data_IF_847668401885
#
_entry.id   IF_847668401885
#
_cell.length_a   1.000
_cell.length_b   1.000
_cell.length_c   1.000
_cell.angle_alpha   90.00
_cell.angle_beta   90.00
_cell.angle_gamma   90.00
#
_symmetry.space_group_name_H-M   'P 1'
#
loop_
_entity.id
_entity.type
_entity.pdbx_description
1 polymer ?
#
# COMPACT_ATOMS: atom_id res chain seq x y z
N UNK A 1 15.52 9.63 -31.86
CA UNK A 1 15.84 9.01 -30.35
C UNK A 1 15.34 8.64 -29.46
N UNK A 2 15.10 7.38 -29.24
CA UNK A 2 14.00 7.12 -27.89
C UNK A 2 14.92 7.71 -26.71
N UNK A 3 13.89 8.64 -25.96
CA UNK A 3 13.80 9.37 -25.20
C UNK A 3 14.57 8.17 -24.07
N UNK A 4 15.56 8.30 -23.06
CA UNK A 4 15.70 6.82 -22.10
C UNK A 4 14.40 7.30 -21.18
N UNK A 5 13.66 6.36 -21.33
CA UNK A 5 12.15 6.14 -20.42
C UNK A 5 12.90 5.71 -19.10
N UNK A 6 12.42 5.80 -18.15
CA UNK A 6 12.69 5.21 -16.53
C UNK A 6 12.38 3.78 -16.84
N UNK A 7 12.77 2.96 -16.08
CA UNK A 7 11.91 1.83 -15.37
C UNK A 7 11.22 2.71 -14.26
N UNK A 8 9.88 1.92 -14.54
CA UNK A 8 9.15 2.24 -13.45
C UNK A 8 8.69 1.01 -12.22
N UNK A 9 9.44 1.43 -11.22
CA UNK A 9 8.65 0.37 -9.93
C UNK A 9 7.11 0.81 -9.35
N UNK A 10 6.37 0.30 -8.94
CA UNK A 10 5.32 0.76 -8.54
C UNK A 10 4.94 -0.18 -7.45
N UNK A 11 4.73 0.52 -6.51
CA UNK A 11 3.49 0.18 -5.11
C UNK A 11 2.24 -0.30 -6.10
N UNK A 12 1.67 -1.45 -5.64
CA UNK A 12 0.19 -2.03 -5.28
C UNK A 12 -0.68 -1.29 -4.69
N UNK A 13 -1.05 -1.64 -3.95
CA UNK A 13 -2.02 -1.18 -2.57
C UNK A 13 -1.61 0.16 -2.67
N UNK A 14 -2.45 1.09 -2.56
CA UNK A 14 -2.07 2.90 -1.98
C UNK A 14 -2.37 3.69 -3.32
N UNK A 15 -0.63 2.93 -4.87
CA UNK A 15 -0.33 3.37 -5.82
C UNK A 15 -1.43 3.38 -6.96
N UNK A 16 -1.41 1.64 -7.44
CA UNK A 16 -2.30 1.16 -7.93
C UNK A 16 -3.74 0.54 -7.82
N UNK A 17 -4.02 0.23 -6.89
CA UNK A 17 -5.35 -0.41 -6.46
C UNK A 17 -5.36 0.33 -4.34
N UNK A 18 -6.54 0.62 -4.72
CA UNK A 18 -7.21 0.73 -3.84
C UNK A 18 -8.22 -0.43 -2.94
N UNK A 19 -7.45 -0.89 -1.71
CA UNK A 19 -7.88 -2.40 -1.27
C UNK A 19 -8.16 -1.74 0.39
N UNK A 20 -9.00 -0.35 0.49
CA UNK A 20 -9.47 -0.62 1.70
C UNK A 20 -10.88 -0.71 2.46
N UNK A 21 -11.91 -0.99 1.31
CA UNK A 21 -13.04 -1.70 1.71
C UNK A 21 -12.35 -3.08 2.10
N UNK A 22 -11.40 -4.15 1.50
CA UNK A 22 -11.26 -5.03 1.84
C UNK A 22 -10.23 -5.07 2.86
N UNK A 23 -9.63 -4.24 3.39
CA UNK A 23 -8.91 -3.70 4.78
C UNK A 23 -10.00 -3.36 6.03
N UNK A 24 -10.99 -2.90 5.62
CA UNK A 24 -12.11 -2.27 6.75
C UNK A 24 -12.96 -4.00 7.45
N UNK A 25 -13.49 -4.49 5.76
CA UNK A 25 -14.07 -5.74 6.45
C UNK A 25 -13.33 -7.04 6.92
N UNK A 26 -12.52 -6.85 6.63
CA UNK A 26 -11.15 -8.06 7.05
C UNK A 26 -10.97 -7.74 8.63
N UNK A 27 -10.65 -6.23 9.01
CA UNK A 27 -10.55 -5.87 10.05
C UNK A 27 -11.80 -5.82 11.29
N UNK A 28 -12.81 -5.41 10.32
CA UNK A 28 -14.14 -5.78 11.08
C UNK A 28 -14.35 -7.15 11.86
N UNK A 29 -14.41 -7.95 10.42
CA UNK A 29 -14.84 -9.76 11.04
C UNK A 29 -13.49 -10.24 11.94
N UNK A 30 -12.19 -9.53 11.65
CA UNK A 30 -11.03 -9.95 13.00
C UNK A 30 -11.47 -9.13 14.48
N UNK A 31 -12.15 -8.05 14.34
CA UNK A 31 -12.79 -7.58 15.98
C UNK A 31 -13.37 -8.50 16.18
N UNK A 32 -14.78 -8.74 15.74
CA UNK A 32 -15.87 -9.28 15.32
C UNK A 32 -15.50 -10.88 16.26
N UNK A 33 -14.34 -11.15 15.65
CA UNK A 33 -13.75 -12.60 16.52
C UNK A 33 -13.12 -12.67 17.82
N UNK A 34 -12.47 -11.72 17.77
CA UNK A 34 -11.54 -11.29 19.35
C UNK A 34 -12.55 -10.36 20.16
N UNK A 35 -13.64 -9.59 19.96
CA UNK A 35 -14.38 -9.12 20.91
C UNK A 35 -15.44 -9.56 21.38
N UNK A 36 -16.16 -10.04 20.25
CA UNK A 36 -17.70 -10.84 20.61
C UNK A 36 -18.51 -9.86 20.57
N UNK A 37 -18.66 -8.59 19.73
CA UNK A 37 -19.88 -7.63 19.93
C UNK A 37 -21.03 -7.88 20.13
N UNK A 38 -21.91 -7.67 20.77
CA UNK A 38 -23.26 -7.88 20.94
C UNK A 38 -24.18 -7.47 19.75
N UNK A 39 -23.97 -7.03 18.41
CA UNK A 39 -23.40 -6.43 17.20
C UNK A 39 -22.98 -6.82 16.21
N UNK A 40 -23.02 -7.65 15.21
CA UNK A 40 -22.29 -8.39 14.17
C UNK A 40 -22.44 -7.03 12.78
N UNK A 41 -22.89 -6.26 12.89
CA UNK A 41 -22.78 -5.15 11.96
C UNK A 41 -21.88 -4.22 12.08
N UNK A 42 -21.29 -3.49 11.30
CA UNK A 42 -20.91 -2.09 12.33
C UNK A 42 -20.94 -0.81 11.86
N UNK A 43 -21.08 -0.14 13.00
CA UNK A 43 -21.57 1.33 13.04
C UNK A 43 -21.59 2.25 12.01
N UNK A 44 -22.46 2.50 11.34
CA UNK A 44 -22.29 3.41 9.78
C UNK A 44 -21.27 4.25 9.54
N UNK A 45 -20.71 4.94 10.76
CA UNK A 45 -19.43 5.99 10.04
C UNK A 45 -18.37 5.04 10.85
N UNK A 46 -18.26 4.14 11.19
CA UNK A 46 -16.98 3.35 11.55
C UNK A 46 -16.58 2.94 10.39
N UNK A 47 -16.71 2.63 8.81
CA UNK A 47 -16.31 2.42 7.78
C UNK A 47 -15.07 4.04 7.08
N UNK A 48 -15.63 4.98 7.89
CA UNK A 48 -15.07 6.24 7.37
C UNK A 48 -14.34 6.59 8.02
N UNK A 49 -14.40 6.79 9.61
CA UNK A 49 -13.40 7.21 10.58
C UNK A 49 -11.88 6.04 10.62
N UNK A 50 -12.44 4.43 9.79
CA UNK A 50 -11.68 3.59 9.73
C UNK A 50 -10.76 4.15 8.46
N UNK A 51 -11.12 4.46 7.23
CA UNK A 51 -10.37 5.11 5.86
C UNK A 51 -9.51 6.03 6.71
N UNK A 52 -9.81 7.16 7.23
CA UNK A 52 -9.14 8.29 7.43
C UNK A 52 -7.87 8.19 8.31
N UNK A 53 -8.53 6.96 9.75
CA UNK A 53 -7.32 6.96 10.32
C UNK A 53 -6.22 5.77 9.61
N UNK A 54 -6.74 5.17 8.90
CA UNK A 54 -5.47 4.01 8.34
C UNK A 54 -4.04 4.24 8.26
N UNK A 55 -3.92 5.44 7.39
CA UNK A 55 -2.58 5.42 7.43
C UNK A 55 -1.47 5.49 8.40
N UNK A 56 -2.20 5.68 9.47
CA UNK A 56 -1.07 5.56 10.88
C UNK A 56 -0.68 4.08 10.49
N UNK A 57 -1.55 2.60 10.61
CA UNK A 57 -1.19 1.33 10.77
C UNK A 57 0.51 0.74 9.44
N UNK A 58 0.95 0.61 10.41
CA UNK A 58 1.91 -0.10 10.22
C UNK A 58 2.20 -1.23 9.55
N UNK A 59 1.74 -2.41 10.59
CA UNK A 59 1.63 -3.91 10.57
C UNK A 59 0.14 -4.21 10.21
N UNK A 60 -0.20 -5.30 9.65
CA UNK A 60 -1.75 -5.90 9.52
C UNK A 60 -2.36 -6.25 10.90
N UNK A 61 -1.80 -6.51 11.76
CA UNK A 61 -2.25 -7.01 13.55
C UNK A 61 -3.07 -5.31 13.70
N UNK A 62 -2.34 -4.23 13.08
CA UNK A 62 -2.59 -3.05 13.77
C UNK A 62 -4.02 -2.72 13.48
N UNK A 63 -4.48 -3.34 12.31
CA UNK A 63 -6.06 -2.85 11.68
C UNK A 63 -7.21 -3.38 12.83
N UNK A 64 -7.59 -4.13 13.02
CA UNK A 64 -8.08 -4.98 14.19
C UNK A 64 -8.23 -4.17 16.05
N UNK A 65 -6.85 -3.85 15.84
CA UNK A 65 -6.83 -2.76 16.78
C UNK A 65 -7.44 -1.26 17.13
N UNK A 66 -7.35 -0.96 15.67
CA UNK A 66 -7.75 0.28 15.07
C UNK A 66 -9.04 0.05 15.03
N UNK A 67 -10.13 -0.57 14.61
CA UNK A 67 -11.21 -0.90 14.71
C UNK A 67 -11.69 -0.85 16.40
N UNK A 68 -10.79 -1.60 17.29
CA UNK A 68 -11.13 -1.63 18.77
C UNK A 68 -11.13 0.05 18.97
N UNK A 69 -10.28 0.49 19.22
CA UNK A 69 -10.27 2.22 19.43
C UNK A 69 -11.25 2.94 19.14
N UNK A 70 -11.45 2.95 17.60
CA UNK A 70 -12.71 3.79 16.89
C UNK A 70 -14.18 3.20 17.76
N UNK A 71 -14.39 1.92 18.55
CA UNK A 71 -16.04 1.36 18.87
C UNK A 71 -15.36 1.77 20.46
N UNK A 72 -14.24 2.19 20.78
CA UNK A 72 -14.02 2.62 22.26
C UNK A 72 -14.21 4.18 22.82
N UNK A 73 -14.32 5.02 20.90
CA UNK A 73 -14.08 6.43 20.81
C UNK A 73 -13.49 7.00 21.08
N UNK A 74 -11.94 6.38 20.91
CA UNK A 74 -10.85 7.15 20.88
C UNK A 74 -10.89 8.20 20.07
N UNK A 75 -10.34 9.57 20.03
CA UNK A 75 -10.65 10.41 19.12
C UNK A 75 -9.82 10.31 17.84
N UNK A 76 -9.97 10.60 16.69
CA UNK A 76 -9.79 10.12 15.39
C UNK A 76 -8.03 11.30 15.28
N UNK A 77 -8.10 12.11 15.88
CA UNK A 77 -6.67 12.83 15.90
C UNK A 77 -5.34 12.63 16.98
N UNK A 78 -6.05 12.03 17.66
CA UNK A 78 -5.15 11.14 18.80
C UNK A 78 -4.18 9.72 18.19
N UNK A 79 -5.86 8.99 17.15
CA UNK A 79 -4.93 8.03 16.91
C UNK A 79 -4.32 8.42 15.92
N UNK A 80 -3.89 9.36 15.09
CA UNK A 80 -3.38 10.14 13.82
C UNK A 80 -2.11 10.62 14.52
N UNK A 81 -2.16 10.54 15.66
CA UNK A 81 -0.74 11.50 16.08
C UNK A 81 -0.26 10.35 17.29
N UNK A 82 -0.51 9.40 18.06
CA UNK A 82 0.25 8.53 18.62
C UNK A 82 -0.18 7.10 18.40
N UNK A 83 -0.44 6.35 17.39
CA UNK A 83 -1.08 5.57 16.94
C UNK A 83 -0.17 4.21 17.66
N UNK A 84 1.37 4.84 17.50
CA UNK A 84 2.14 3.35 18.08
C UNK A 84 1.71 3.27 19.88
N UNK A 85 1.73 4.04 19.66
CA UNK A 85 1.27 4.00 21.94
C UNK A 85 0.41 3.55 22.19
N UNK A 86 -0.90 4.04 21.47
CA UNK A 86 -2.13 3.53 21.65
C UNK A 86 -2.33 2.06 21.33
N UNK A 87 -1.96 1.70 20.31
CA UNK A 87 -1.80 0.61 19.78
C UNK A 87 -1.41 -0.61 20.61
N UNK A 88 0.07 -0.10 21.34
CA UNK A 88 0.79 -0.87 22.16
C UNK A 88 -0.04 -1.08 23.74
N UNK A 89 -0.60 -0.08 23.89
CA UNK A 89 -1.47 0.56 25.35
C UNK A 89 -2.57 -1.19 25.06
N UNK A 90 -3.21 -0.42 23.50
CA UNK A 90 -4.43 -1.73 23.79
C UNK A 90 -4.25 -3.23 23.81
N UNK A 91 -3.04 -3.47 23.35
CA UNK A 91 -2.90 -4.97 23.27
C UNK A 91 -2.10 -5.27 24.59
N UNK A 92 -1.56 -4.48 25.20
CA UNK A 92 -1.20 -4.59 26.97
C UNK A 92 -2.28 -5.08 28.08
N UNK A 93 -3.39 -4.14 28.09
CA UNK A 93 -4.67 -3.75 28.74
C UNK A 93 -5.30 -5.13 28.44
N UNK A 94 -5.30 -5.36 27.24
CA UNK A 94 -6.25 -6.08 26.92
C UNK A 94 -5.71 -7.49 26.79
N UNK A 95 -4.54 -8.23 27.24
CA UNK A 95 -3.59 -8.95 26.72
C UNK A 95 -3.80 -10.06 25.55
N UNK A 96 -3.61 -8.75 24.52
CA UNK A 96 -3.84 -9.35 23.50
C UNK A 96 -2.50 -10.10 23.05
N UNK A 97 -2.19 -10.67 21.98
CA UNK A 97 -1.18 -11.23 20.83
C UNK A 97 -0.87 -10.59 19.74
N UNK A 98 0.02 -9.94 19.36
CA UNK A 98 0.30 -9.11 18.02
C UNK A 98 -0.22 -10.50 16.36
N UNK A 99 0.93 -11.67 16.83
CA UNK A 99 0.65 -12.80 16.37
C UNK A 99 -0.31 -13.52 16.35
N UNK A 100 -1.30 -13.48 17.31
CA UNK A 100 -2.36 -14.21 17.14
C UNK A 100 -3.25 -13.20 16.46
N UNK A 101 -3.32 -11.83 16.86
CA UNK A 101 -4.31 -10.96 15.71
C UNK A 101 -3.83 -11.49 14.38
N UNK A 102 -2.62 -11.46 14.06
CA UNK A 102 -1.97 -11.14 12.52
C UNK A 102 -2.69 -12.79 11.95
N UNK A 103 -2.71 -13.62 12.49
CA UNK A 103 -2.92 -14.87 12.49
C UNK A 103 -4.08 -15.22 12.07
N UNK A 104 -5.53 -14.45 12.97
CA UNK A 104 -6.43 -14.59 12.83
C UNK A 104 -7.00 -13.82 11.42
N UNK A 105 -6.67 -12.53 11.47
CA UNK A 105 -6.90 -11.45 10.28
C UNK A 105 -6.41 -12.61 8.74
N UNK A 106 -4.90 -13.28 8.73
CA UNK A 106 -4.61 -14.04 7.49
C UNK A 106 -5.48 -14.45 7.51
N UNK A 107 -5.75 -15.82 8.26
CA UNK A 107 -7.06 -16.38 8.18
C UNK A 107 -8.63 -16.60 7.93
N UNK A 108 -8.75 -15.24 8.25
CA UNK A 108 -10.09 -15.00 7.39
C UNK A 108 -10.18 -14.49 5.88
N UNK A 109 -9.01 -13.79 5.59
CA UNK A 109 -8.90 -13.50 4.45
C UNK A 109 -8.46 -14.96 3.43
N UNK A 110 -8.10 -15.94 4.09
CA UNK A 110 -7.92 -16.94 3.40
C UNK A 110 -9.18 -18.01 3.12
N UNK A 111 -9.85 -17.82 4.42
CA UNK A 111 -11.09 -17.93 3.65
C UNK A 111 -12.11 -17.95 3.17
N UNK A 112 -11.96 -16.78 2.81
CA UNK A 112 -13.08 -15.71 2.21
C UNK A 112 -12.31 -15.90 0.89
N UNK A 113 -10.91 -15.79 0.55
CA UNK A 113 -10.91 -16.18 -0.43
C UNK A 113 -11.11 -17.64 -1.20
N UNK A 114 -10.65 -18.48 -0.48
CA UNK A 114 -10.93 -20.46 -0.76
C UNK A 114 -12.44 -20.00 -0.92
N UNK A 115 -13.65 -19.43 -0.54
CA UNK A 115 -15.33 -19.54 -0.48
C UNK A 115 -15.85 -19.00 -1.68
N UNK A 116 -14.69 -17.84 -2.31
CA UNK A 116 -15.28 -17.11 -2.94
C UNK A 116 -14.10 -15.60 -3.32
N UNK A 117 -13.36 -16.29 -4.13
CA UNK A 117 -12.27 -14.77 -4.45
C UNK A 117 -13.04 -13.75 -5.17
N UNK A 118 -13.86 -13.98 -6.12
CA UNK A 118 -14.47 -12.87 -6.99
C UNK A 118 -15.19 -11.82 -6.05
N UNK A 119 -15.78 -12.44 -5.05
CA UNK A 119 -16.27 -11.45 -4.15
C UNK A 119 -15.49 -10.89 -3.23
N UNK A 120 -14.44 -11.36 -3.03
CA UNK A 120 -13.29 -10.46 -1.89
C UNK A 120 -12.56 -9.76 -3.07
N UNK A 121 -12.22 -9.68 -4.26
CA UNK A 121 -11.51 -9.20 -5.29
C UNK A 121 -12.49 -7.95 -5.87
N UNK A 122 -13.56 -8.26 -5.73
CA UNK A 122 -14.66 -7.03 -5.87
C UNK A 122 -14.91 -6.24 -4.89
N UNK A 123 -14.16 -5.95 -3.42
CA UNK A 123 -13.49 -5.26 -2.34
C UNK A 123 -12.59 -4.15 -2.67
N UNK A 124 -12.04 -4.73 -4.59
CA UNK A 124 -10.88 -3.09 -4.71
C UNK A 124 -11.17 -2.70 -5.64
N UNK A 125 -10.79 -1.21 -5.84
CA UNK A 125 -11.14 -0.84 -6.81
C UNK A 125 -9.83 0.26 -7.29
N UNK A 126 -9.56 -0.10 -8.84
CA UNK A 126 -8.61 0.68 -9.21
C UNK A 126 -8.29 2.10 -9.22
N UNK A 127 -7.08 2.94 -8.70
CA UNK A 127 -7.52 4.46 -9.06
C UNK A 127 -7.85 5.14 -10.56
N UNK A 128 -8.79 6.10 -10.20
CA UNK A 128 -8.99 6.51 -11.66
C UNK A 128 -7.90 6.98 -12.39
N UNK A 129 -7.62 6.32 -13.66
CA UNK A 129 -7.07 7.48 -14.37
C UNK A 129 -5.49 6.52 -14.64
N UNK A 130 -5.13 5.86 -13.25
CA UNK A 130 -3.81 5.14 -13.16
C UNK A 130 -3.87 3.91 -13.78
N UNK A 131 -5.03 2.88 -13.62
CA UNK A 131 -5.10 1.76 -14.58
C UNK A 131 -4.77 1.98 -15.81
N UNK A 132 -5.33 3.27 -16.02
CA UNK A 132 -5.39 3.30 -17.46
C UNK A 132 -3.98 4.01 -18.84
N UNK A 133 -3.00 4.66 -17.44
CA UNK A 133 -1.77 5.18 -17.55
C UNK A 133 -0.89 3.83 -17.87
N UNK A 134 -1.08 2.61 -16.66
CA UNK A 134 -0.42 1.52 -16.54
C UNK A 134 -0.53 0.76 -17.93
N UNK A 135 -1.55 0.73 -18.59
CA UNK A 135 -2.17 -0.19 -19.73
C UNK A 135 -1.06 0.62 -20.71
N UNK A 136 -1.59 2.14 -20.91
CA UNK A 136 -0.22 2.78 -21.78
C UNK A 136 1.43 2.36 -21.98
N UNK A 137 1.64 1.86 -20.52
CA UNK A 137 2.91 2.02 -20.13
C UNK A 137 3.32 0.59 -20.45
N UNK A 138 2.39 0.04 -20.56
CA UNK A 138 2.52 -1.67 -21.38
C UNK A 138 2.57 -1.73 -22.55
N UNK A 139 1.90 -0.97 -23.23
CA UNK A 139 2.41 -0.84 -24.95
C UNK A 139 3.06 0.25 -25.49
N UNK A 140 3.96 1.03 -24.50
CA UNK A 140 4.90 1.47 -24.34
C UNK A 140 6.33 0.05 -24.40
N UNK A 141 7.35 0.37 -24.63
CA UNK A 141 8.66 -0.36 -24.57
C UNK A 141 8.86 0.09 -23.18
N UNK A 142 8.42 0.37 -22.13
CA UNK A 142 8.59 0.83 -20.40
C UNK A 142 8.47 -0.65 -19.91
N UNK A 143 9.83 -0.53 -19.23
CA UNK A 143 10.40 -1.93 -18.02
C UNK A 143 8.98 -1.06 -16.60
N UNK A 144 8.10 -1.73 -16.50
CA UNK A 144 7.46 -1.86 -15.74
C UNK A 144 7.50 -3.15 -14.37
N UNK A 145 7.36 -2.92 -13.15
CA UNK A 145 7.69 -3.62 -11.97
C UNK A 145 6.82 -3.25 -11.09
N UNK A 146 5.93 -4.36 -9.85
CA UNK A 146 5.58 -4.06 -9.08
C UNK A 146 6.33 -4.19 -7.82
N UNK A 147 6.37 -3.62 -6.83
CA UNK A 147 7.16 -4.50 -5.32
C UNK A 147 5.91 -4.17 -4.50
N UNK A 148 5.32 -5.04 -3.65
CA UNK A 148 4.11 -4.59 -2.85
C UNK A 148 4.45 -6.03 -1.71
N UNK A 149 4.06 -5.21 -0.37
CA UNK A 149 3.59 -6.28 0.36
C UNK A 149 2.14 -7.03 0.26
N UNK A 150 1.12 -6.96 -0.80
CA UNK A 150 0.16 -7.83 -1.12
C UNK A 150 0.76 -9.14 -1.47
N UNK A 151 0.63 -10.47 -2.03
CA UNK A 151 0.71 -11.16 -2.45
C UNK A 151 0.53 -11.64 -3.84
N UNK A 152 1.68 -11.90 -4.46
CA UNK A 152 1.83 -11.88 -5.41
C UNK A 152 0.60 -12.42 -7.09
N UNK A 153 0.00 -13.43 -6.13
CA UNK A 153 -0.97 -13.94 -6.68
C UNK A 153 -2.08 -13.13 -6.77
N UNK A 154 -2.53 -12.40 -6.06
CA UNK A 154 -4.15 -11.49 -5.96
C UNK A 154 -3.45 -10.53 -6.79
N UNK A 155 -2.34 -9.99 -7.18
CA UNK A 155 -2.36 -8.60 -7.61
C UNK A 155 -1.97 -8.88 -8.98
N UNK A 156 -1.91 -10.22 -9.36
CA UNK A 156 -2.09 -10.89 -10.93
C UNK A 156 -3.65 -10.90 -11.35
N UNK A 157 -4.87 -11.55 -9.96
CA UNK A 157 -5.97 -11.63 -10.66
C UNK A 157 -6.64 -10.18 -10.42
N UNK A 158 -6.26 -9.24 -10.18
CA UNK A 158 -6.87 -8.03 -9.91
C UNK A 158 -6.32 -7.16 -11.20
N UNK A 159 -5.10 -7.53 -11.71
CA UNK A 159 -4.50 -6.65 -13.36
C UNK A 159 -5.11 -7.48 -14.37
N UNK A 160 -5.82 -8.83 -14.07
CA UNK A 160 -6.24 -9.75 -15.06
C UNK A 160 -7.46 -9.09 -15.78
N UNK A 161 -8.45 -8.57 -14.30
CA UNK A 161 -9.82 -8.35 -14.44
C UNK A 161 -9.94 -7.20 -15.67
N UNK A 162 -8.70 -6.34 -15.58
CA UNK A 162 -8.89 -5.16 -16.36
C UNK A 162 -7.88 -5.45 -17.65
N UNK A 163 -7.15 -6.79 -18.09
CA UNK A 163 -6.63 -6.71 -19.19
C UNK A 163 -5.25 -6.90 -19.12
N UNK A 164 -4.69 -6.42 -17.55
CA UNK A 164 -3.28 -5.87 -17.47
C UNK A 164 -2.73 -7.52 -17.09
N UNK A 165 -1.53 -7.96 -18.13
CA UNK A 165 -1.05 -9.42 -18.19
C UNK A 165 0.97 -8.84 -18.03
N UNK A 166 1.30 -8.96 -16.69
CA UNK A 166 2.79 -8.62 -16.51
C UNK A 166 3.51 -10.38 -16.59
N UNK A 167 4.76 -10.16 -17.56
CA UNK A 167 5.48 -11.34 -17.59
C UNK A 167 5.83 -11.71 -16.00
N UNK A 168 6.11 -12.65 -16.08
CA UNK A 168 6.72 -13.26 -15.11
C UNK A 168 8.41 -12.42 -14.12
N UNK A 169 8.21 -12.50 -13.29
CA UNK A 169 9.37 -11.58 -12.83
C UNK A 169 9.40 -10.12 -12.55
N UNK A 170 7.89 -9.87 -13.19
CA UNK A 170 7.58 -8.04 -12.77
C UNK A 170 7.02 -7.61 -11.48
N UNK A 171 6.99 -8.92 -11.01
CA UNK A 171 5.73 -8.59 -9.46
C UNK A 171 6.49 -9.26 -8.66
N UNK A 172 6.75 -8.29 -7.47
CA UNK A 172 7.43 -8.89 -6.28
C UNK A 172 6.80 -8.21 -5.01
N UNK A 173 5.72 -10.01 -4.48
CA UNK A 173 5.38 -9.84 -3.63
C UNK A 173 5.36 -9.65 -1.87
N UNK A 174 4.65 -10.06 -1.09
CA UNK A 174 4.65 -10.54 0.14
C UNK A 174 5.64 -11.99 0.37
N UNK A 175 5.60 -12.77 -0.91
CA UNK A 175 6.33 -13.95 -1.14
C UNK A 175 7.85 -13.99 -0.71
N UNK A 176 8.62 -12.63 -1.62
CA UNK A 176 9.83 -12.15 -1.58
C UNK A 176 10.57 -12.65 -0.12
N UNK A 177 9.89 -12.20 1.09
CA UNK A 177 10.61 -12.25 2.58
C UNK A 177 11.52 -11.08 2.63
N UNK A 178 11.59 -10.27 1.94
CA UNK A 178 12.62 -8.98 2.10
C UNK A 178 12.02 -7.56 1.27
N UNK A 179 12.59 -6.30 2.20
CA UNK A 179 12.44 -5.11 1.90
C UNK A 179 12.66 -4.59 0.92
N UNK A 180 11.46 -3.67 0.20
CA UNK A 180 11.56 -2.98 -1.01
C UNK A 180 13.12 -2.45 -1.35
N UNK A 181 13.99 -2.00 -0.47
CA UNK A 181 14.98 -1.27 -0.93
C UNK A 181 15.72 -2.76 -1.80
N UNK A 182 15.48 -3.71 -1.37
CA UNK A 182 17.02 -5.03 -1.87
C UNK A 182 16.36 -5.13 -2.90
N UNK A 183 14.89 -5.04 -3.44
CA UNK A 183 14.34 -5.47 -4.77
C UNK A 183 15.26 -4.56 -5.68
N UNK A 184 14.66 -3.06 -5.18
CA UNK A 184 15.42 -1.91 -6.10
C UNK A 184 17.02 -2.14 -6.40
N UNK A 185 17.65 -2.49 -5.61
CA UNK A 185 18.94 -2.68 -5.51
C UNK A 185 19.29 -3.75 -6.96
N UNK A 186 18.10 -4.66 -6.57
CA UNK A 186 18.97 -5.73 -7.77
C UNK A 186 18.45 -5.39 -8.84
N UNK A 187 17.10 -4.36 -9.46
CA UNK A 187 16.65 -3.98 -10.87
C UNK A 187 17.71 -3.09 -11.11
N UNK A 188 17.95 -1.99 -10.28
CA UNK A 188 19.37 -1.36 -10.55
C UNK A 188 20.27 -1.85 -11.51
N UNK A 189 20.82 -2.99 -10.79
CA UNK A 189 21.85 -3.72 -11.41
C UNK A 189 21.97 -4.52 -12.97
N UNK A 190 20.59 -4.74 -12.61
CA UNK A 190 19.88 -5.50 -14.20
C UNK A 190 19.66 -4.60 -15.32
N UNK A 191 19.95 -3.03 -14.88
CA UNK A 191 19.40 -2.07 -15.75
C UNK A 191 20.62 -1.25 -16.49
N UNK A 192 21.33 -1.72 -18.08
CA UNK A 192 22.34 -0.76 -18.40
C UNK A 192 21.92 -0.49 -19.70
N UNK A 193 22.45 1.10 -20.17
CA UNK A 193 22.92 1.80 -19.85
C UNK A 193 21.96 2.71 -19.01
N UNK A 194 22.29 3.04 -17.64
CA UNK A 194 21.50 3.72 -16.20
C UNK A 194 20.31 4.78 -16.75
N UNK A 195 19.22 3.49 -17.04
CA UNK A 195 17.53 4.32 -16.68
C UNK A 195 18.09 4.35 -15.11
N UNK A 196 17.54 5.69 -14.92
CA UNK A 196 16.94 6.01 -13.48
C UNK A 196 15.50 4.82 -13.60
N UNK A 197 15.53 4.40 -12.17
CA UNK A 197 14.43 3.92 -11.70
C UNK A 197 13.56 4.88 -10.62
N UNK A 198 12.07 4.88 -11.59
CA UNK A 198 11.42 5.84 -10.93
C UNK A 198 10.59 4.71 -9.72
N UNK A 199 10.83 4.96 -8.61
CA UNK A 199 9.82 4.30 -7.47
C UNK A 199 8.81 5.39 -6.90
N UNK A 200 7.21 4.36 -7.39
CA UNK A 200 6.17 5.30 -6.58
C UNK A 200 5.53 4.68 -5.39
N UNK A 201 6.05 5.01 -4.61
CA UNK A 201 5.07 4.47 -3.18
C UNK A 201 4.15 5.35 -2.54
N UNK A 202 2.89 4.61 -1.29
CA UNK A 202 2.43 5.52 -0.62
C UNK A 202 2.71 5.72 0.53
N UNK A 203 3.70 4.98 0.80
CA UNK A 203 4.28 5.18 2.66
C UNK A 203 5.49 6.13 2.17
N UNK A 204 5.31 7.39 3.36
CA UNK A 204 6.87 7.74 3.50
C UNK A 204 7.71 7.28 4.34
N UNK A 205 7.29 6.40 4.97
CA UNK A 205 8.69 5.81 6.16
C UNK A 205 9.01 4.71 5.22
N UNK A 206 8.48 3.99 3.97
CA UNK A 206 9.10 3.21 2.98
C UNK A 206 10.46 3.48 2.04
N UNK A 207 9.45 5.01 1.35
CA UNK A 207 10.51 5.80 0.68
C UNK A 207 11.57 6.37 1.50
N UNK A 208 11.43 6.53 2.74
CA UNK A 208 12.58 7.19 3.52
C UNK A 208 14.05 5.82 4.09
N UNK A 209 13.35 4.93 4.33
CA UNK A 209 14.40 3.47 3.64
C UNK A 209 14.90 3.24 2.67
N UNK A 210 14.29 3.77 1.86
CA UNK A 210 14.82 3.54 0.64
C UNK A 210 16.09 4.89 0.10
N UNK A 211 16.01 5.93 0.73
CA UNK A 211 16.64 7.35 0.74
C UNK A 211 17.83 6.56 1.47
N UNK A 212 17.74 6.01 2.71
CA UNK A 212 19.06 5.93 3.94
C UNK A 212 19.68 4.74 2.99
N UNK A 213 19.34 4.35 1.97
CA UNK A 213 20.91 3.01 1.37
C UNK A 213 21.51 3.88 0.25
N UNK A 214 22.53 4.15 0.22
CA UNK A 214 23.95 4.88 -0.23
C UNK A 214 23.93 4.47 -1.61
N UNK A 215 23.41 3.38 -2.22
CA UNK A 215 23.82 2.50 -3.48
C UNK A 215 22.73 2.48 -4.03
N UNK A 216 21.74 3.19 -3.95
CA UNK A 216 20.01 3.69 -4.23
C UNK A 216 20.14 5.22 -4.72
N UNK A 217 21.21 5.89 -4.63
CA UNK A 217 21.17 7.65 -4.88
C UNK A 217 20.88 7.44 -6.29
N UNK A 218 20.80 6.69 -6.97
CA UNK A 218 19.91 6.81 -8.74
C UNK A 218 18.53 6.61 -8.84
N UNK A 219 18.01 6.17 -7.40
CA UNK A 219 16.49 5.74 -7.75
C UNK A 219 15.55 6.94 -7.55
N UNK A 220 14.88 7.69 -8.39
CA UNK A 220 14.01 8.38 -7.90
C UNK A 220 13.04 8.41 -7.38
N UNK A 221 12.53 8.96 -6.28
CA UNK A 221 11.59 8.70 -5.04
C UNK A 221 10.48 9.44 -5.42
N UNK A 222 9.38 8.61 -5.39
CA UNK A 222 8.11 9.68 -5.86
C UNK A 222 6.66 9.14 -4.67
N UNK A 223 6.28 9.82 -3.82
CA UNK A 223 4.74 9.65 -2.98
C UNK A 223 3.52 10.17 -3.54
N UNK A 224 3.47 8.93 -3.42
CA UNK A 224 1.92 8.96 -4.20
C UNK A 224 1.13 9.88 -3.42
N UNK A 225 0.37 11.29 -3.47
CA UNK A 225 -0.83 11.92 -2.44
C UNK A 225 -1.66 11.73 -2.42
N UNK A 226 -2.20 10.70 -3.19
CA UNK A 226 -3.61 9.94 -3.07
C UNK A 226 -3.92 8.61 -2.51
N UNK A 227 -2.49 7.89 -1.83
CA UNK A 227 -2.73 6.84 -1.40
C UNK A 227 -2.58 6.96 0.32
N UNK A 228 -2.29 5.91 0.91
CA UNK A 228 -2.71 5.92 2.02
C UNK A 228 -1.62 6.49 3.28
N UNK A 229 -1.49 8.18 2.98
CA UNK A 229 -0.83 8.75 3.82
C UNK A 229 -1.66 9.97 4.60
N UNK A 230 -1.25 10.74 5.60
CA UNK A 230 -1.73 11.66 6.22
C UNK A 230 -1.37 12.89 5.25
N UNK A 231 -2.07 14.16 6.03
CA UNK A 231 -1.08 15.31 5.41
C UNK A 231 0.18 16.00 5.77
N UNK A 232 -0.10 15.44 7.04
CA UNK A 232 1.22 15.79 7.91
C UNK A 232 2.25 15.22 7.32
N UNK A 233 2.19 14.24 6.68
CA UNK A 233 3.16 13.15 5.80
C UNK A 233 3.56 13.99 4.27
N UNK A 234 2.57 14.24 4.07
CA UNK A 234 2.71 15.46 2.64
C UNK A 234 3.28 15.96 2.81
N UNK A 235 3.31 17.06 3.87
CA UNK A 235 3.28 18.64 4.28
C UNK A 235 5.21 18.53 4.37
N UNK A 236 5.58 17.41 5.72
CA UNK A 236 6.60 16.75 5.56
C UNK A 236 7.91 16.40 4.58
N UNK A 237 7.32 15.85 3.08
CA UNK A 237 8.55 15.61 2.11
C UNK A 237 9.14 16.82 1.76
N UNK A 238 9.16 17.81 2.19
CA UNK A 238 9.44 19.89 1.75
C UNK A 238 11.00 19.24 2.44
N UNK A 239 10.92 18.68 3.76
CA UNK A 239 12.59 18.18 4.76
C UNK A 239 13.28 16.83 3.76
N UNK A 240 12.62 16.39 2.96
CA UNK A 240 13.53 15.41 2.07
C UNK A 240 13.73 15.91 0.66
N UNK A 241 14.82 16.35 0.18
CA UNK A 241 14.97 16.85 -1.26
C UNK A 241 14.84 15.80 -1.98
N UNK A 242 15.25 14.16 -1.90
CA UNK A 242 15.23 13.43 -2.79
C UNK A 242 13.67 12.54 -2.91
N UNK A 243 12.47 12.58 -2.07
CA UNK A 243 11.19 12.56 -2.38
C UNK A 243 10.66 13.70 -3.15
N UNK A 244 9.79 13.63 -3.50
CA UNK A 244 8.63 14.24 -4.62
C UNK A 244 7.65 14.17 -4.47
N UNK A 245 6.63 14.36 -3.73
CA UNK A 245 4.86 14.33 -4.49
C UNK A 245 4.91 14.41 -5.52
N UNK A 246 4.07 13.55 -5.77
CA UNK A 246 3.30 12.83 -6.74
C UNK A 246 1.71 12.75 -7.43
N UNK A 247 1.28 13.75 -7.74
CA UNK A 247 0.05 13.87 -7.73
C UNK A 247 -0.59 12.78 -8.67
N UNK A 248 -2.28 12.45 -8.93
CA UNK A 248 -2.84 11.63 -9.71
C UNK A 248 -2.89 12.63 -10.85
N UNK A 249 -3.06 13.70 -11.45
CA UNK A 249 -2.86 14.36 -12.54
C UNK A 249 -1.60 14.13 -13.42
N UNK A 250 -0.14 14.38 -12.54
CA UNK A 250 1.29 14.43 -13.12
C UNK A 250 1.18 12.91 -13.34
N UNK A 251 0.35 11.87 -12.45
CA UNK A 251 0.96 10.36 -13.00
C UNK A 251 0.59 10.38 -14.03
N UNK A 252 -0.69 10.44 -14.74
CA UNK A 252 -1.45 10.43 -15.54
C UNK A 252 -0.68 10.96 -17.24
N UNK A 253 0.27 12.27 -16.72
CA UNK A 253 0.73 13.23 -17.87
C UNK A 253 2.12 12.01 -18.24
N UNK A 254 2.83 12.45 -19.03
CA UNK A 254 4.55 12.22 -19.98
C UNK A 254 5.41 12.30 -18.13
N UNK A 255 6.29 11.68 -18.10
CA UNK A 255 7.28 11.69 -17.38
C UNK A 255 7.90 13.19 -16.94
N UNK A 256 8.22 14.19 -18.18
CA UNK A 256 8.37 15.42 -18.15
C UNK A 256 8.21 16.03 -16.81
N UNK A 257 6.86 15.83 -17.11
CA UNK A 257 5.56 16.48 -15.94
C UNK A 257 6.01 16.11 -14.55
N UNK A 258 6.62 14.94 -14.27
CA UNK A 258 6.33 14.33 -12.65
C UNK A 258 7.84 14.94 -12.61
N UNK A 259 8.54 15.66 -12.61
CA UNK A 259 9.71 16.64 -12.11
C UNK A 259 9.42 17.59 -12.14
N UNK A 260 8.35 18.42 -12.65
CA UNK A 260 7.82 20.10 -11.86
C UNK A 260 7.37 20.11 -10.82
#
# INVERSE_FOLDING_TARGET
MIADQPTLALDFDGVICDGMIEYFQTAWRTYCRIWSPSNSVPPDDLAQKFYRTRPVIETGWEMPVLVRELIKGTPEADILHDWQSIAKQTITEENLDPKLLSTQLDGIRDQWISANLPSWLALHQFYPGVIDRVKLFLESSLSLYIITTKEERFVRSLLEKEGVNLERGRIFGKGEKRPKYEILRELLAGTKPTPQIWFVEDRLKTLLKVQQQPDLGDVRLFLADWGYNTQIERDSVTEYPRIQLLSPSQFTQEFSAWRS
#
